data_IF_780291553620
#
_entry.id   IF_780291553620
#
_cell.length_a   1.000
_cell.length_b   1.000
_cell.length_c   1.000
_cell.angle_alpha   90.00
_cell.angle_beta   90.00
_cell.angle_gamma   90.00
#
_symmetry.space_group_name_H-M   'P 1'
#
loop_
_entity.id
_entity.type
_entity.pdbx_description
1 polymer ?
#
# COMPACT_ATOMS: atom_id res chain seq x y z
N UNK A 1 -24.47 -4.95 5.60
CA UNK A 1 -25.24 -5.04 6.73
C UNK A 1 -24.24 -4.36 7.30
N UNK A 2 -24.73 -3.43 8.36
CA UNK A 2 -23.87 -2.97 9.44
C UNK A 2 -24.74 -2.58 10.73
N UNK A 3 -24.13 -2.16 12.15
CA UNK A 3 -24.21 -1.40 12.79
C UNK A 3 -25.33 -0.21 12.31
N UNK A 4 -24.74 0.43 11.64
CA UNK A 4 -25.76 2.06 11.47
C UNK A 4 -26.78 1.72 10.43
N UNK A 5 -27.23 1.05 10.77
CA UNK A 5 -28.71 0.29 10.21
C UNK A 5 -29.91 0.90 10.89
N UNK A 6 -30.88 1.68 10.70
CA UNK A 6 -31.92 1.80 11.51
C UNK A 6 -32.94 0.54 10.82
N UNK A 7 -33.33 0.62 11.94
CA UNK A 7 -34.50 -0.27 12.21
C UNK A 7 -35.94 -0.06 12.54
N UNK A 8 -37.15 -0.51 11.94
CA UNK A 8 -38.07 0.18 11.30
C UNK A 8 -39.69 -0.93 11.67
N UNK A 9 -40.85 -0.59 11.70
CA UNK A 9 -41.87 -1.65 11.40
C UNK A 9 -41.47 -2.96 12.10
N UNK A 10 -41.09 -2.85 13.64
CA UNK A 10 -40.78 -3.88 14.32
C UNK A 10 -39.53 -4.45 13.74
N UNK A 11 -38.96 -4.37 12.84
CA UNK A 11 -37.94 -5.24 12.38
C UNK A 11 -37.94 -5.44 10.88
N UNK A 12 -39.05 -5.90 10.23
CA UNK A 12 -39.17 -5.71 9.32
C UNK A 12 -38.96 -4.60 7.86
N UNK A 13 -38.81 -3.52 8.77
CA UNK A 13 -37.94 -2.73 7.44
C UNK A 13 -36.45 -2.00 7.77
N UNK A 14 -35.90 -1.84 7.10
CA UNK A 14 -34.50 -1.29 7.84
C UNK A 14 -34.47 0.06 6.76
N UNK A 15 -33.49 1.18 7.17
CA UNK A 15 -32.95 2.25 6.69
C UNK A 15 -31.77 2.34 6.48
N UNK A 16 -30.72 2.29 5.49
CA UNK A 16 -29.76 2.38 4.68
C UNK A 16 -29.10 4.38 4.80
N UNK A 17 -28.64 4.33 5.63
CA UNK A 17 -27.71 5.19 5.66
C UNK A 17 -26.84 5.93 4.14
N UNK A 18 -26.24 4.61 3.53
CA UNK A 18 -25.55 4.96 2.85
C UNK A 18 -26.32 5.54 1.53
N UNK A 19 -27.23 4.73 0.99
CA UNK A 19 -28.21 5.03 0.11
C UNK A 19 -29.43 6.10 0.05
N UNK A 20 -29.83 6.44 1.49
CA UNK A 20 -30.88 6.48 2.25
C UNK A 20 -32.92 5.84 1.73
N UNK A 21 -32.30 4.71 1.47
CA UNK A 21 -33.58 4.18 1.01
C UNK A 21 -33.98 3.43 2.51
N UNK A 22 -35.23 3.22 2.70
CA UNK A 22 -36.34 2.24 3.44
C UNK A 22 -35.89 1.00 2.23
N UNK A 23 -35.44 -0.45 3.18
CA UNK A 23 -35.20 -1.64 2.64
C UNK A 23 -36.64 -2.72 3.33
N UNK A 24 -36.91 -3.63 2.39
CA UNK A 24 -37.53 -4.49 3.53
C UNK A 24 -36.62 -5.98 3.85
N UNK A 25 -36.81 -6.79 5.11
CA UNK A 25 -35.62 -7.49 5.78
C UNK A 25 -36.48 -8.73 5.18
N UNK A 26 -35.26 -9.59 4.21
CA UNK A 26 -35.62 -11.08 3.57
C UNK A 26 -36.47 -11.69 5.08
N UNK A 27 -37.36 -12.39 4.31
CA UNK A 27 -38.23 -13.62 5.67
C UNK A 27 -37.34 -14.66 6.67
N UNK A 28 -36.35 -14.90 5.79
CA UNK A 28 -35.23 -15.64 6.59
C UNK A 28 -34.30 -15.10 7.42
N UNK A 29 -34.63 -13.78 7.55
CA UNK A 29 -33.20 -12.91 8.23
C UNK A 29 -34.00 -11.76 9.18
N UNK A 30 -35.66 -12.13 8.86
CA UNK A 30 -36.82 -11.73 10.02
C UNK A 30 -35.96 -11.81 11.43
N UNK A 31 -35.85 -10.35 12.25
CA UNK A 31 -35.72 -10.81 13.89
C UNK A 31 -37.10 -9.69 14.05
N UNK A 32 -37.75 -9.90 15.29
CA UNK A 32 -38.19 -8.38 15.93
C UNK A 32 -37.10 -7.60 16.83
N UNK A 33 -37.39 -6.48 16.96
CA UNK A 33 -36.96 -5.25 17.46
C UNK A 33 -37.47 -4.87 19.28
N UNK A 34 -36.66 -4.72 19.44
CA UNK A 34 -37.18 -4.41 21.55
C UNK A 34 -37.96 -2.99 21.03
N UNK A 35 -39.24 -3.09 20.71
CA UNK A 35 -39.78 -2.03 20.98
C UNK A 35 -40.04 -1.26 19.01
N UNK A 36 -40.85 -0.17 19.42
CA UNK A 36 -40.97 0.39 17.80
C UNK A 36 -39.92 0.71 17.04
N UNK A 37 -38.54 1.57 17.60
CA UNK A 37 -37.85 1.95 17.63
C UNK A 37 -36.46 1.41 18.58
N UNK A 38 -36.81 0.09 18.67
CA UNK A 38 -35.82 -0.79 19.55
C UNK A 38 -34.81 -1.03 18.41
N UNK A 39 -33.12 -1.80 19.46
CA UNK A 39 -33.05 -2.52 18.86
C UNK A 39 -33.04 -4.04 18.03
N UNK A 40 -32.68 -4.50 17.52
CA UNK A 40 -33.06 -6.01 16.95
C UNK A 40 -32.35 -6.93 18.03
N UNK A 41 -33.35 -8.15 18.20
CA UNK A 41 -33.12 -9.10 19.15
C UNK A 41 -31.82 -9.92 18.71
N UNK A 42 -31.47 -10.24 17.71
CA UNK A 42 -30.10 -11.07 17.23
C UNK A 42 -29.02 -10.34 17.65
N UNK A 43 -29.43 -8.68 17.62
CA UNK A 43 -27.69 -7.78 17.35
C UNK A 43 -26.95 -8.34 18.34
N UNK A 44 -26.78 -8.41 19.39
CA UNK A 44 -25.09 -8.88 19.83
C UNK A 44 -24.68 -10.69 19.44
N UNK A 45 -25.46 -11.56 18.70
CA UNK A 45 -26.05 -12.61 18.01
C UNK A 45 -24.83 -12.44 16.48
N UNK A 46 -24.80 -11.33 16.37
CA UNK A 46 -24.46 -11.14 14.49
C UNK A 46 -23.50 -10.19 14.84
N UNK A 47 -22.03 -10.26 14.54
CA UNK A 47 -21.02 -9.35 14.50
C UNK A 47 -21.17 -8.42 13.30
N UNK A 48 -22.05 -8.14 12.36
CA UNK A 48 -22.30 -7.00 11.14
C UNK A 48 -23.48 -6.09 12.21
N UNK A 49 -23.85 -6.78 12.91
CA UNK A 49 -24.73 -5.82 13.95
C UNK A 49 -24.33 -5.42 15.34
N UNK A 50 -23.54 -5.66 15.80
CA UNK A 50 -22.93 -5.35 17.12
C UNK A 50 -21.83 -4.60 16.89
N UNK A 51 -20.83 -4.81 15.80
CA UNK A 51 -19.32 -4.58 16.31
C UNK A 51 -19.07 -3.59 14.96
N UNK A 52 -18.37 -2.42 15.08
CA UNK A 52 -17.95 -1.61 14.24
C UNK A 52 -16.72 -2.20 12.80
N UNK A 53 -16.05 -3.62 13.35
CA UNK A 53 -15.24 -4.25 12.51
C UNK A 53 -15.61 -5.59 12.48
N UNK A 54 -15.63 -6.32 11.39
CA UNK A 54 -15.67 -7.76 11.40
C UNK A 54 -14.92 -7.84 9.96
N UNK A 55 -14.93 -9.75 9.44
CA UNK A 55 -14.57 -10.07 8.44
C UNK A 55 -15.42 -11.08 7.87
N UNK A 56 -15.73 -11.10 6.59
CA UNK A 56 -16.74 -12.61 5.92
C UNK A 56 -15.64 -13.10 5.32
N UNK A 57 -15.87 -14.52 6.00
CA UNK A 57 -15.01 -15.46 5.55
C UNK A 57 -15.80 -15.82 4.21
N UNK A 58 -15.31 -16.34 2.54
CA UNK A 58 -16.18 -16.37 1.91
C UNK A 58 -15.74 -18.11 1.60
N UNK A 59 -16.37 -18.64 1.15
CA UNK A 59 -15.89 -20.70 0.73
C UNK A 59 -15.09 -20.57 -0.83
N UNK A 60 -15.09 -19.81 -1.39
CA UNK A 60 -14.24 -19.90 -2.49
C UNK A 60 -12.81 -19.38 -2.63
N UNK A 61 -12.17 -20.56 -2.73
CA UNK A 61 -10.41 -20.40 -2.46
C UNK A 61 -9.94 -19.96 -3.83
N UNK A 62 -9.40 -18.96 -3.93
CA UNK A 62 -8.44 -18.93 -5.43
C UNK A 62 -7.18 -19.66 -5.24
N UNK A 63 -5.90 -18.69 -5.97
CA UNK A 63 -4.58 -19.14 -6.29
C UNK A 63 -4.19 -19.06 -4.78
N UNK A 64 -3.22 -19.88 -4.22
CA UNK A 64 -1.91 -19.59 -3.46
C UNK A 64 -1.33 -18.55 -3.71
N UNK A 65 -0.78 -17.21 -2.70
CA UNK A 65 0.17 -16.63 -2.95
C UNK A 65 1.28 -17.05 -3.05
N UNK A 66 2.48 -16.51 -4.12
CA UNK A 66 3.82 -17.53 -4.52
C UNK A 66 4.93 -16.36 -4.03
N UNK A 67 5.86 -16.73 -3.85
CA UNK A 67 7.43 -16.09 -3.45
C UNK A 67 8.58 -15.88 -4.49
N UNK A 68 8.95 -15.07 -5.31
CA UNK A 68 9.14 -15.21 -5.92
C UNK A 68 10.96 -13.92 -5.70
N UNK A 69 12.16 -14.88 -5.98
CA UNK A 69 13.23 -13.96 -5.32
C UNK A 69 14.00 -14.11 -6.99
N UNK A 70 14.58 -12.82 -7.00
CA UNK A 70 14.99 -12.25 -8.47
C UNK A 70 16.38 -11.54 -7.86
N UNK A 71 17.67 -12.15 -8.05
CA UNK A 71 19.05 -11.79 -7.75
C UNK A 71 19.73 -11.10 -8.89
N UNK A 72 20.45 -9.78 -8.46
CA UNK A 72 20.76 -9.66 -9.70
C UNK A 72 22.57 -9.93 -9.53
N UNK A 73 22.73 -10.77 -11.04
CA UNK A 73 24.54 -11.17 -10.68
C UNK A 73 24.89 -10.59 -11.80
N UNK A 74 24.90 -9.05 -11.95
CA UNK A 74 25.50 -8.49 -12.85
C UNK A 74 27.12 -8.02 -12.40
N UNK A 75 28.09 -7.32 -13.41
CA UNK A 75 29.28 -7.32 -13.35
C UNK A 75 29.29 -6.37 -11.99
N UNK A 76 28.94 -5.54 -12.05
CA UNK A 76 28.83 -4.95 -10.46
C UNK A 76 28.12 -5.24 -8.98
N UNK A 77 27.33 -6.09 -9.62
CA UNK A 77 27.15 -7.79 -8.28
C UNK A 77 28.19 -8.20 -7.67
N UNK A 78 28.94 -9.01 -8.68
CA UNK A 78 30.00 -10.07 -8.97
C UNK A 78 31.30 -9.41 -8.10
N UNK A 79 31.30 -7.85 -8.72
CA UNK A 79 32.50 -7.13 -7.81
C UNK A 79 31.99 -6.35 -6.58
N UNK A 80 31.01 -6.37 -6.14
CA UNK A 80 30.49 -5.53 -4.70
C UNK A 80 30.43 -6.47 -3.69
N UNK A 81 31.05 -8.16 -4.26
CA UNK A 81 31.10 -8.80 -2.52
C UNK A 81 30.12 -9.08 -1.60
N UNK A 82 28.71 -9.00 -2.36
CA UNK A 82 27.94 -8.53 -1.30
C UNK A 82 26.67 -9.84 -1.59
N UNK A 83 27.03 -10.60 -2.51
CA UNK A 83 26.69 -11.34 -3.03
C UNK A 83 26.16 -12.61 -2.01
N UNK A 84 27.40 -12.70 -1.64
CA UNK A 84 27.66 -14.06 -0.53
C UNK A 84 27.07 -13.78 0.71
N UNK A 85 26.89 -12.85 0.91
CA UNK A 85 25.77 -12.66 2.06
C UNK A 85 24.42 -12.81 1.40
N UNK A 86 23.87 -12.23 0.59
CA UNK A 86 22.57 -12.09 0.25
C UNK A 86 22.37 -13.42 0.20
N UNK A 87 22.85 -14.02 -1.04
CA UNK A 87 22.79 -15.63 -0.62
C UNK A 87 22.18 -16.22 0.72
N UNK A 88 23.14 -16.27 1.17
CA UNK A 88 23.39 -16.75 2.78
C UNK A 88 21.83 -16.28 3.41
N UNK A 89 21.55 -15.14 3.32
CA UNK A 89 20.43 -14.54 4.22
C UNK A 89 19.16 -14.93 3.86
N UNK A 90 18.98 -15.15 1.92
CA UNK A 90 18.15 -15.95 1.35
C UNK A 90 18.05 -17.55 1.70
N UNK A 91 18.84 -18.00 1.77
CA UNK A 91 18.80 -19.53 2.62
C UNK A 91 18.43 -19.54 3.76
N UNK A 92 19.23 -18.36 4.62
CA UNK A 92 18.15 -19.03 5.94
C UNK A 92 17.04 -18.38 6.42
N UNK A 93 16.40 -17.62 5.72
CA UNK A 93 15.17 -17.06 5.27
C UNK A 93 14.19 -19.01 4.88
N UNK A 94 14.40 -18.75 3.94
CA UNK A 94 13.73 -20.42 3.50
C UNK A 94 13.98 -21.29 4.23
N UNK A 95 14.93 -21.54 5.11
CA UNK A 95 15.26 -22.90 5.85
C UNK A 95 14.20 -21.99 7.15
N UNK A 96 13.73 -20.81 7.47
CA UNK A 96 13.21 -20.19 8.81
C UNK A 96 11.52 -21.03 8.09
N UNK A 97 11.16 -20.53 7.07
CA UNK A 97 10.28 -20.40 5.86
C UNK A 97 9.55 -21.96 6.09
N UNK A 98 10.72 -22.69 5.77
CA UNK A 98 10.13 -24.03 5.54
C UNK A 98 10.35 -24.90 7.30
N UNK A 99 10.45 -24.76 8.13
CA UNK A 99 10.35 -24.83 9.38
C UNK A 99 9.35 -25.55 10.41
N UNK A 100 8.99 -26.70 10.67
CA UNK A 100 7.86 -27.21 11.16
C UNK A 100 7.06 -26.85 12.34
N UNK A 101 7.20 -25.43 12.81
CA UNK A 101 6.26 -24.90 13.93
C UNK A 101 5.24 -24.21 13.30
N UNK A 102 4.71 -25.57 12.71
CA UNK A 102 2.81 -25.09 13.09
C UNK A 102 2.06 -23.80 12.52
N UNK A 103 2.22 -23.52 11.22
CA UNK A 103 1.28 -22.13 11.20
C UNK A 103 1.75 -22.47 9.21
N UNK A 104 0.39 -22.09 8.49
CA UNK A 104 0.22 -21.92 6.72
C UNK A 104 1.41 -21.60 6.52
N UNK A 105 2.43 -21.51 6.67
CA UNK A 105 3.56 -20.83 5.96
C UNK A 105 4.37 -21.97 5.57
N UNK A 106 4.08 -23.26 5.72
CA UNK A 106 4.56 -24.98 4.92
C UNK A 106 4.29 -24.66 3.95
N UNK A 107 3.09 -24.53 3.19
CA UNK A 107 2.84 -24.57 1.43
C UNK A 107 2.76 -23.24 0.56
N UNK A 108 4.14 -23.01 1.36
CA UNK A 108 4.68 -21.84 0.00
C UNK A 108 5.43 -22.02 -0.95
N UNK A 109 5.19 -21.61 -2.34
CA UNK A 109 5.37 -21.91 -3.57
C UNK A 109 6.56 -21.06 -3.52
N UNK A 110 7.52 -21.41 -4.13
CA UNK A 110 8.40 -20.24 -4.55
C UNK A 110 9.22 -20.68 -5.81
N UNK A 111 9.41 -19.40 -6.07
CA UNK A 111 10.52 -19.43 -7.59
C UNK A 111 11.75 -18.80 -7.51
N UNK A 112 12.67 -18.98 -8.31
CA UNK A 112 14.26 -18.22 -8.29
C UNK A 112 14.52 -18.28 -9.53
N UNK A 113 14.86 -16.57 -9.74
CA UNK A 113 15.20 -16.24 -11.32
C UNK A 113 16.72 -15.21 -9.98
N UNK A 114 18.01 -15.14 -11.69
CA UNK A 114 19.20 -14.34 -11.63
C UNK A 114 19.10 -13.22 -12.59
N UNK A 115 19.15 -12.34 -12.69
CA UNK A 115 19.37 -11.24 -13.83
C UNK A 115 20.88 -10.72 -14.01
N UNK A 116 20.91 -10.22 -14.94
CA UNK A 116 22.11 -8.88 -15.39
C UNK A 116 21.10 -8.31 -16.50
N UNK A 117 22.17 -7.98 -17.61
CA UNK A 117 21.28 -7.85 -19.10
C UNK A 117 20.16 -8.72 -19.52
N UNK A 118 20.28 -10.04 -19.31
CA UNK A 118 19.67 -11.27 -19.67
C UNK A 118 18.86 -11.68 -18.23
N UNK A 119 18.00 -12.47 -18.65
CA UNK A 119 16.82 -13.06 -17.01
C UNK A 119 17.31 -14.53 -17.23
N UNK A 120 17.74 -15.04 -15.94
CA UNK A 120 18.31 -16.59 -15.84
C UNK A 120 16.88 -17.17 -14.89
N UNK A 121 16.28 -18.02 -15.56
CA UNK A 121 15.23 -18.83 -14.67
C UNK A 121 15.50 -20.31 -14.62
N UNK A 122 15.33 -20.95 -13.18
CA UNK A 122 15.96 -21.81 -12.79
C UNK A 122 14.55 -22.92 -12.66
N UNK A 123 14.51 -23.47 -13.35
CA UNK A 123 13.93 -24.96 -13.67
C UNK A 123 13.89 -25.76 -11.64
N UNK A 124 13.22 -25.73 -10.93
CA UNK A 124 12.93 -26.19 -9.16
C UNK A 124 12.26 -27.50 -9.46
N UNK A 125 11.97 -27.41 -10.32
CA UNK A 125 10.81 -29.42 -10.63
C UNK A 125 11.58 -30.42 -9.80
N UNK A 126 10.87 -31.24 -8.78
CA UNK A 126 11.42 -32.51 -8.23
C UNK A 126 11.62 -33.94 -9.04
N UNK A 127 11.43 -33.25 -9.97
CA UNK A 127 11.65 -34.22 -11.24
C UNK A 127 13.69 -34.39 -11.38
N UNK A 128 13.90 -33.43 -11.11
CA UNK A 128 15.14 -32.71 -11.33
C UNK A 128 16.04 -33.30 -10.72
N UNK A 129 17.21 -33.91 -11.12
CA UNK A 129 18.25 -34.37 -9.72
C UNK A 129 19.48 -33.16 -9.36
N UNK A 130 19.07 -32.14 -10.38
CA UNK A 130 19.45 -30.60 -10.66
C UNK A 130 18.75 -30.01 -11.18
N UNK A 131 18.60 -28.74 -10.34
CA UNK A 131 17.94 -27.75 -10.74
C UNK A 131 18.55 -27.08 -12.81
N UNK A 132 17.66 -27.07 -13.31
CA UNK A 132 18.06 -26.40 -15.05
C UNK A 132 18.04 -24.71 -15.13
N UNK A 133 19.04 -23.88 -15.95
CA UNK A 133 19.28 -22.69 -15.81
C UNK A 133 19.07 -22.75 -17.39
N UNK A 134 17.88 -21.73 -17.19
CA UNK A 134 16.95 -21.50 -18.70
C UNK A 134 16.76 -19.61 -18.75
N UNK A 135 17.91 -19.42 -20.20
CA UNK A 135 18.67 -18.34 -20.55
C UNK A 135 17.63 -17.30 -21.15
N UNK A 136 16.90 -15.99 -21.13
CA UNK A 136 15.70 -15.68 -21.76
C UNK A 136 17.44 -14.39 -22.25
N UNK A 137 17.26 -14.57 -23.54
CA UNK A 137 18.07 -13.14 -23.94
C UNK A 137 17.12 -12.08 -24.52
N UNK A 138 15.99 -12.35 -25.49
CA UNK A 138 15.21 -11.42 -25.33
C UNK A 138 14.38 -10.91 -24.37
N UNK A 139 14.64 -9.61 -24.09
CA UNK A 139 13.87 -8.94 -22.80
C UNK A 139 12.84 -7.52 -23.23
N UNK A 140 12.67 -7.52 -24.42
CA UNK A 140 11.63 -7.16 -24.53
C UNK A 140 9.75 -7.39 -25.07
N UNK A 141 10.45 -8.28 -25.54
CA UNK A 141 8.83 -9.63 -25.72
C UNK A 141 8.97 -10.66 -24.86
N UNK A 142 9.43 -10.44 -23.49
CA UNK A 142 9.36 -11.53 -22.51
C UNK A 142 8.49 -12.78 -22.88
N UNK A 143 8.46 -13.75 -23.20
CA UNK A 143 8.11 -15.22 -23.47
C UNK A 143 8.43 -16.73 -22.63
N UNK A 144 8.26 -17.26 -21.01
CA UNK A 144 8.70 -18.20 -20.54
C UNK A 144 8.59 -19.33 -21.34
N UNK A 145 9.81 -19.86 -21.44
CA UNK A 145 10.08 -21.07 -21.92
C UNK A 145 9.84 -22.17 -21.91
N UNK A 146 9.33 -22.42 -20.48
CA UNK A 146 8.72 -23.32 -19.77
C UNK A 146 7.58 -22.53 -18.26
N UNK A 147 6.40 -23.23 -18.13
CA UNK A 147 5.85 -22.99 -17.23
C UNK A 147 6.05 -23.68 -15.87
N UNK A 148 6.12 -25.33 -16.44
CA UNK A 148 6.18 -26.23 -15.37
C UNK A 148 7.98 -26.01 -14.58
N UNK A 149 7.63 -26.26 -12.91
CA UNK A 149 8.96 -25.50 -12.59
C UNK A 149 9.38 -24.31 -12.20
N UNK A 150 8.87 -23.57 -12.42
CA UNK A 150 9.20 -22.11 -12.13
C UNK A 150 8.40 -21.41 -10.74
N UNK A 151 7.42 -21.96 -10.07
CA UNK A 151 6.93 -21.92 -8.90
C UNK A 151 6.49 -23.41 -7.99
N UNK A 152 7.37 -23.82 -7.20
CA UNK A 152 7.65 -24.74 -6.94
C UNK A 152 7.23 -25.14 -5.18
N UNK A 153 6.70 -26.03 -4.87
CA UNK A 153 6.17 -26.06 -3.18
C UNK A 153 7.95 -25.79 -2.17
N UNK A 154 8.09 -25.14 -1.30
CA UNK A 154 9.51 -24.94 -0.73
C UNK A 154 9.79 -25.90 -0.31
N UNK A 155 9.32 -26.87 0.33
CA UNK A 155 8.99 -28.31 0.66
C UNK A 155 9.95 -29.39 -0.36
N UNK A 156 9.54 -29.06 -1.17
CA UNK A 156 10.06 -29.66 -2.40
C UNK A 156 11.32 -29.47 -2.93
N UNK A 157 11.81 -28.15 -3.15
CA UNK A 157 12.75 -27.34 -4.06
C UNK A 157 13.35 -26.93 -2.91
N UNK A 158 13.78 -26.64 -1.32
CA UNK A 158 14.83 -26.19 -0.77
C UNK A 158 16.57 -26.74 -1.25
N UNK A 159 16.47 -27.66 -0.91
CA UNK A 159 17.59 -28.47 -1.81
C UNK A 159 18.29 -27.83 -3.25
N UNK A 160 17.27 -27.80 -4.04
CA UNK A 160 17.51 -27.48 -5.19
C UNK A 160 17.79 -26.00 -5.15
N UNK A 161 17.25 -24.98 -4.15
CA UNK A 161 17.30 -23.71 -4.07
C UNK A 161 18.85 -23.42 -3.53
N UNK A 162 19.30 -24.73 -2.62
CA UNK A 162 20.58 -24.20 -1.93
C UNK A 162 21.23 -24.23 -2.82
N UNK A 163 21.51 -25.40 -3.56
CA UNK A 163 22.45 -25.42 -4.46
C UNK A 163 22.66 -24.46 -5.84
N UNK A 164 21.74 -24.08 -6.04
CA UNK A 164 21.78 -22.49 -6.90
C UNK A 164 22.39 -21.45 -6.17
N UNK A 165 22.12 -21.11 -5.02
CA UNK A 165 22.57 -19.93 -4.21
C UNK A 165 24.03 -20.11 -3.44
N UNK A 166 24.48 -21.14 -3.33
CA UNK A 166 25.94 -21.73 -3.54
C UNK A 166 26.61 -21.63 -4.37
N UNK A 167 26.29 -21.27 -5.94
CA UNK A 167 26.77 -21.43 -7.36
C UNK A 167 26.68 -19.57 -7.71
N UNK A 168 25.47 -19.37 -7.09
CA UNK A 168 25.62 -17.37 -7.24
C UNK A 168 27.27 -17.15 -7.43
N UNK A 169 27.54 -17.11 -5.97
CA UNK A 169 28.87 -16.20 -5.75
C UNK A 169 29.64 -16.62 -6.56
N UNK A 170 30.04 -17.85 -7.05
CA UNK A 170 31.13 -18.46 -8.50
C UNK A 170 30.83 -18.14 -9.82
N UNK A 171 29.81 -16.99 -10.26
CA UNK A 171 29.69 -16.59 -11.39
C UNK A 171 30.59 -15.56 -11.71
N UNK A 172 31.37 -16.03 -13.19
CA UNK A 172 32.24 -14.92 -13.32
C UNK A 172 31.60 -13.70 -14.21
N UNK A 173 32.01 -12.54 -14.60
CA UNK A 173 31.37 -11.65 -15.39
C UNK A 173 32.04 -12.10 -16.51
N UNK A 174 31.42 -12.35 -17.50
CA UNK A 174 31.18 -13.14 -18.97
C UNK A 174 31.64 -11.40 -19.53
N UNK A 175 31.22 -10.63 -19.55
CA UNK A 175 30.82 -9.21 -20.73
C UNK A 175 31.21 -7.70 -19.45
N UNK A 176 32.25 -7.32 -19.90
CA UNK A 176 32.64 -5.76 -20.13
C UNK A 176 31.31 -4.71 -20.07
N UNK A 177 30.00 -4.84 -20.40
CA UNK A 177 29.11 -3.84 -21.04
C UNK A 177 29.17 -3.10 -20.15
N UNK A 178 29.38 -1.58 -19.87
CA UNK A 178 29.43 -0.93 -19.31
C UNK A 178 27.69 -0.45 -18.92
N UNK A 179 26.85 -0.75 -19.32
CA UNK A 179 25.41 -0.68 -19.22
C UNK A 179 24.67 -0.86 -18.01
N UNK A 180 23.91 -0.10 -17.30
CA UNK A 180 23.30 -0.73 -16.38
C UNK A 180 22.11 -1.32 -16.37
N UNK A 181 21.75 -2.11 -15.70
CA UNK A 181 20.32 -3.71 -15.57
C UNK A 181 19.30 -2.41 -15.07
N UNK A 182 18.35 -2.43 -16.46
CA UNK A 182 17.28 -2.06 -16.18
C UNK A 182 16.27 -2.98 -14.93
N UNK A 183 16.07 -2.05 -13.65
CA UNK A 183 15.27 -2.75 -12.58
C UNK A 183 13.51 -3.66 -13.31
N UNK A 184 13.19 -2.64 -13.90
CA UNK A 184 11.89 -3.38 -14.83
C UNK A 184 12.37 -4.77 -15.13
N UNK A 185 13.57 -5.06 -15.60
CA UNK A 185 13.46 -6.31 -16.33
C UNK A 185 13.09 -7.76 -15.15
N UNK A 186 13.60 -7.64 -14.29
CA UNK A 186 13.22 -8.50 -12.81
C UNK A 186 11.71 -8.33 -12.22
N UNK A 187 11.50 -7.27 -12.54
CA UNK A 187 9.52 -6.74 -12.21
C UNK A 187 8.68 -8.07 -13.26
N UNK A 188 9.08 -7.61 -14.73
CA UNK A 188 8.39 -8.25 -16.21
C UNK A 188 8.55 -9.77 -15.59
N UNK A 189 9.69 -9.79 -15.45
CA UNK A 189 10.20 -11.41 -15.40
C UNK A 189 8.88 -12.58 -14.60
N UNK A 190 9.42 -11.93 -13.19
CA UNK A 190 8.41 -11.99 -11.99
C UNK A 190 6.95 -11.76 -12.44
N UNK A 191 6.27 -10.91 -12.85
CA UNK A 191 4.86 -10.59 -13.32
C UNK A 191 4.32 -11.77 -14.33
N UNK A 192 5.52 -12.18 -15.46
CA UNK A 192 5.40 -13.02 -16.46
C UNK A 192 5.22 -14.66 -15.99
N UNK A 193 5.73 -14.65 -14.70
CA UNK A 193 5.80 -16.30 -14.30
C UNK A 193 4.47 -16.30 -13.27
N UNK A 194 3.73 -15.23 -12.27
CA UNK A 194 2.79 -14.90 -11.72
C UNK A 194 1.67 -14.89 -12.60
N UNK A 195 1.94 -14.70 -13.80
CA UNK A 195 0.08 -14.58 -14.89
C UNK A 195 -0.11 -15.71 -15.06
N UNK A 196 1.47 -16.59 -15.89
CA UNK A 196 0.74 -17.83 -16.96
C UNK A 196 0.54 -19.20 -15.75
N UNK A 197 0.86 -18.72 -14.25
CA UNK A 197 0.63 -19.29 -13.19
C UNK A 197 -0.60 -18.85 -12.56
N UNK A 198 -1.61 -18.05 -13.33
CA UNK A 198 -2.38 -17.47 -12.26
C UNK A 198 -2.63 -17.11 -11.21
N UNK A 199 -1.29 -16.81 -10.61
CA UNK A 199 -1.42 -16.71 -8.85
C UNK A 199 -0.73 -15.38 -8.50
N UNK A 200 -1.39 -14.53 -7.69
CA UNK A 200 -0.86 -13.59 -6.88
C UNK A 200 0.59 -13.89 -6.08
N UNK A 201 1.17 -12.57 -5.48
CA UNK A 201 2.96 -12.79 -4.74
C UNK A 201 3.39 -11.83 -4.64
N UNK A 202 4.65 -12.32 -3.91
CA UNK A 202 5.62 -11.23 -3.56
C UNK A 202 7.11 -11.53 -4.55
N UNK A 203 7.29 -10.35 -5.21
CA UNK A 203 8.43 -10.47 -5.67
C UNK A 203 9.70 -9.58 -4.79
N UNK A 204 10.48 -10.32 -4.36
CA UNK A 204 11.58 -9.90 -3.96
C UNK A 204 12.87 -9.84 -4.61
N UNK A 205 13.03 -8.76 -4.50
CA UNK A 205 14.30 -7.89 -6.05
C UNK A 205 15.39 -7.39 -5.00
N UNK A 206 16.71 -8.36 -5.00
CA UNK A 206 18.03 -7.67 -4.69
C UNK A 206 18.87 -7.08 -5.85
N UNK A 207 18.86 -5.85 -5.94
CA UNK A 207 19.40 -5.16 -6.90
C UNK A 207 20.55 -4.52 -6.46
N UNK A 208 21.42 -4.45 -6.85
CA UNK A 208 23.42 -4.32 -6.57
C UNK A 208 23.75 -2.90 -7.83
N UNK A 209 23.51 -3.20 -8.93
CA UNK A 209 23.34 -2.13 -9.79
C UNK A 209 23.56 -0.82 -9.43
N UNK A 210 24.54 0.06 -10.31
CA UNK A 210 23.73 1.23 -10.36
C UNK A 210 22.65 1.80 -10.93
N UNK A 211 21.87 2.59 -10.29
CA UNK A 211 20.58 2.81 -10.85
C UNK A 211 21.01 4.35 -11.77
N UNK A 212 21.11 3.77 -13.09
CA UNK A 212 21.48 4.60 -14.23
C UNK A 212 19.87 4.86 -14.44
N UNK A 213 19.64 5.96 -15.05
CA UNK A 213 18.73 6.56 -15.72
C UNK A 213 18.56 6.00 -17.30
N UNK A 214 18.07 5.17 -17.27
CA UNK A 214 17.94 4.46 -19.00
C UNK A 214 16.96 4.89 -19.33
N UNK A 215 17.11 5.97 -20.12
CA UNK A 215 16.36 6.86 -20.99
C UNK A 215 16.00 8.08 -20.70
N UNK A 216 16.80 9.43 -20.17
CA UNK A 216 16.28 10.48 -20.40
C UNK A 216 17.83 11.47 -21.11
N UNK A 217 18.32 10.70 -22.16
CA UNK A 217 18.85 11.71 -23.28
C UNK A 217 17.80 12.28 -24.00
N UNK A 218 16.71 13.12 -23.07
CA UNK A 218 16.18 14.67 -23.25
C UNK A 218 15.71 15.18 -22.43
N UNK A 219 16.56 15.54 -21.28
CA UNK A 219 16.19 16.60 -20.29
C UNK A 219 17.19 17.86 -20.02
N UNK A 220 18.33 17.20 -20.33
CA UNK A 220 19.66 18.39 -20.04
C UNK A 220 18.93 19.56 -21.30
N UNK A 221 18.10 19.53 -22.08
CA UNK A 221 17.32 20.95 -22.87
C UNK A 221 16.37 21.44 -22.34
N UNK A 222 16.44 22.46 -21.51
CA UNK A 222 15.88 23.47 -21.95
C UNK A 222 15.40 23.78 -20.17
N UNK A 223 15.81 24.45 -19.18
CA UNK A 223 15.23 25.63 -18.20
C UNK A 223 14.10 26.25 -18.93
N UNK A 224 13.50 26.24 -20.43
CA UNK A 224 12.93 27.41 -20.52
C UNK A 224 12.30 26.24 -22.50
N UNK A 225 11.12 25.86 -22.18
CA UNK A 225 10.31 25.05 -23.01
C UNK A 225 9.04 24.35 -22.46
N UNK A 226 8.47 24.36 -21.95
CA UNK A 226 7.10 23.58 -21.50
C UNK A 226 6.38 24.68 -20.16
N UNK A 227 5.51 25.74 -20.45
CA UNK A 227 4.81 26.31 -19.61
C UNK A 227 4.36 25.50 -18.48
N UNK A 228 4.75 24.47 -18.12
CA UNK A 228 3.92 24.03 -16.71
C UNK A 228 5.71 23.10 -16.69
N UNK A 229 6.03 23.56 -15.27
CA UNK A 229 7.11 22.67 -14.82
C UNK A 229 6.46 21.23 -14.07
N UNK A 230 7.06 20.38 -14.78
CA UNK A 230 6.90 18.42 -14.61
C UNK A 230 7.43 18.55 -13.04
N UNK A 231 6.80 17.73 -12.25
CA UNK A 231 7.40 17.43 -10.97
C UNK A 231 8.81 16.33 -11.21
N UNK A 232 9.96 16.51 -10.81
CA UNK A 232 11.27 16.15 -10.47
C UNK A 232 10.36 14.81 -10.39
N UNK A 233 10.01 14.41 -9.28
CA UNK A 233 9.24 13.22 -8.70
C UNK A 233 7.98 12.43 -9.57
N UNK A 234 7.73 12.63 -10.70
CA UNK A 234 6.73 12.21 -11.48
C UNK A 234 7.44 10.90 -12.44
N UNK A 235 6.87 9.71 -11.98
CA UNK A 235 6.76 8.24 -12.02
C UNK A 235 7.24 8.31 -14.19
N UNK A 236 7.98 7.96 -14.52
CA UNK A 236 7.75 7.37 -16.21
C UNK A 236 6.87 6.67 -16.45
N UNK A 237 6.30 6.83 -17.55
CA UNK A 237 5.28 5.82 -18.27
C UNK A 237 5.47 4.55 -17.94
N UNK A 238 6.71 4.00 -18.70
CA UNK A 238 6.19 2.33 -18.95
C UNK A 238 6.73 2.11 -17.21
N UNK A 239 6.93 2.65 -15.89
CA UNK A 239 7.07 2.38 -14.49
C UNK A 239 5.38 2.29 -14.13
N UNK A 240 5.10 3.06 -14.53
CA UNK A 240 3.48 3.61 -14.23
C UNK A 240 2.61 2.09 -15.22
N UNK A 241 2.65 1.47 -16.26
CA UNK A 241 2.32 0.62 -16.81
C UNK A 241 2.26 -1.01 -16.27
N UNK A 242 3.81 -0.70 -16.07
CA UNK A 242 4.73 -2.24 -15.47
C UNK A 242 3.77 -2.06 -14.01
N UNK A 243 3.43 -1.35 -13.38
CA UNK A 243 2.69 -1.29 -11.67
C UNK A 243 1.31 -1.18 -12.18
N UNK A 244 1.03 -1.12 -13.08
CA UNK A 244 -1.11 -1.20 -13.12
C UNK A 244 -0.84 -2.52 -13.33
N UNK A 245 -0.11 -3.59 -14.38
CA UNK A 245 -0.15 -4.96 -14.69
C UNK A 245 0.32 -5.64 -13.25
N UNK A 246 0.76 -5.24 -12.65
CA UNK A 246 1.51 -5.57 -11.29
C UNK A 246 0.63 -5.91 -10.31
N UNK A 247 -0.18 -4.71 -9.88
CA UNK A 247 -1.79 -4.64 -9.89
C UNK A 247 -2.48 -5.50 -10.21
N UNK A 248 -2.83 -5.74 -11.37
CA UNK A 248 -4.24 -6.50 -12.04
C UNK A 248 -3.54 -7.77 -11.76
N UNK A 249 -2.40 -8.59 -12.01
CA UNK A 249 -2.06 -9.46 -11.29
C UNK A 249 -2.51 -10.19 -9.73
N UNK A 250 -2.38 -8.89 -9.01
CA UNK A 250 -1.37 -9.11 -7.42
C UNK A 250 -0.61 -9.55 -6.90
N UNK A 251 0.62 -8.39 -7.37
CA UNK A 251 2.27 -8.75 -7.57
C UNK A 251 2.80 -7.76 -7.02
N UNK A 252 3.03 -7.87 -5.39
CA UNK A 252 3.54 -7.18 -4.84
C UNK A 252 5.44 -6.97 -4.95
N UNK A 253 5.66 -5.83 -5.69
CA UNK A 253 7.08 -5.55 -5.59
C UNK A 253 7.92 -5.24 -4.21
N UNK A 254 8.59 -5.77 -4.07
CA UNK A 254 9.60 -4.99 -2.83
C UNK A 254 11.23 -5.14 -3.20
N UNK A 255 11.42 -4.23 -3.24
CA UNK A 255 13.36 -4.02 -3.55
C UNK A 255 14.31 -3.65 -2.38
N UNK A 256 15.09 -4.75 -2.53
CA UNK A 256 16.54 -4.16 -1.74
C UNK A 256 17.56 -3.83 -2.16
N UNK A 257 17.93 -2.28 -2.15
CA UNK A 257 19.13 -1.90 -3.11
C UNK A 257 20.67 -1.90 -2.34
N UNK A 258 21.18 -2.82 -2.73
CA UNK A 258 22.72 -2.57 -1.90
C UNK A 258 23.64 -2.11 -2.89
N UNK A 259 23.58 -0.61 -3.23
CA UNK A 259 24.38 0.13 -3.98
C UNK A 259 24.94 1.76 -3.21
N UNK A 260 26.38 1.71 -3.20
CA UNK A 260 27.29 2.44 -3.02
C UNK A 260 27.40 3.90 -3.42
N UNK A 261 26.55 4.27 -4.73
CA UNK A 261 26.54 5.34 -5.41
C UNK A 261 25.15 6.27 -4.97
N UNK A 262 25.19 7.46 -4.61
CA UNK A 262 24.07 8.40 -4.24
C UNK A 262 23.23 8.17 -5.20
N UNK A 263 21.67 8.12 -5.67
CA UNK A 263 20.82 8.02 -6.41
C UNK A 263 20.70 8.99 -7.28
N UNK A 264 21.73 9.30 -8.27
CA UNK A 264 21.53 10.12 -9.01
C UNK A 264 19.88 10.29 -9.81
N UNK A 265 19.15 11.14 -9.58
CA UNK A 265 17.72 11.52 -9.86
C UNK A 265 16.92 10.44 -10.12
N UNK A 266 17.28 9.35 -10.16
CA UNK A 266 16.22 8.73 -10.59
C UNK A 266 16.18 7.63 -9.18
N UNK A 267 14.24 7.88 -8.95
CA UNK A 267 13.89 7.27 -8.17
C UNK A 267 13.42 5.86 -8.39
N UNK A 268 13.80 4.76 -7.53
CA UNK A 268 13.22 2.87 -7.75
C UNK A 268 12.21 2.95 -6.93
N UNK A 269 11.66 4.02 -6.01
CA UNK A 269 10.82 3.19 -4.96
C UNK A 269 9.14 3.49 -6.18
N UNK A 270 9.22 3.52 -7.25
CA UNK A 270 7.70 3.68 -7.89
C UNK A 270 6.52 2.22 -7.96
N UNK A 271 7.56 1.68 -8.70
CA UNK A 271 6.86 0.12 -8.60
C UNK A 271 6.70 -0.46 -7.25
N UNK A 272 7.56 -0.59 -6.83
CA UNK A 272 7.63 -1.19 -4.67
C UNK A 272 6.27 -0.12 -4.52
N UNK A 273 6.19 0.66 -4.37
CA UNK A 273 4.96 1.75 -3.58
C UNK A 273 4.22 1.57 -4.50
N UNK A 274 3.73 1.91 -5.28
CA UNK A 274 2.54 1.63 -6.51
C UNK A 274 1.78 -0.12 -6.66
N UNK A 275 2.75 -1.10 -5.86
CA UNK A 275 2.43 -2.44 -5.99
C UNK A 275 1.79 -2.80 -4.78
N UNK A 276 1.91 -1.78 -3.37
CA UNK A 276 1.88 -1.83 -1.91
C UNK A 276 3.36 -2.77 -1.37
N UNK A 277 4.12 -3.13 -1.95
CA UNK A 277 5.40 -3.77 -1.91
C UNK A 277 6.52 -1.90 -0.83
N UNK A 278 7.61 -2.23 -0.77
CA UNK A 278 8.49 -1.84 -0.42
C UNK A 278 9.79 -1.15 -0.93
N UNK A 279 10.73 0.11 -0.48
CA UNK A 279 12.03 -0.17 -1.11
C UNK A 279 12.58 -0.19 0.22
N UNK A 280 13.81 -0.82 0.12
CA UNK A 280 14.84 -0.91 1.38
C UNK A 280 16.40 -0.72 0.49
N UNK A 281 16.85 0.16 1.52
CA UNK A 281 18.27 0.77 0.32
C UNK A 281 19.44 0.60 1.61
N UNK A 282 20.27 0.45 1.21
CA UNK A 282 21.45 -0.22 2.17
C UNK A 282 22.75 0.61 1.01
N UNK A 283 23.82 1.56 1.42
CA UNK A 283 24.34 2.38 0.82
C UNK A 283 25.82 1.65 1.17
N UNK A 284 26.15 1.12 2.53
CA UNK A 284 27.20 0.45 2.64
C UNK A 284 26.89 -0.59 3.38
N UNK A 285 26.79 -1.59 2.96
CA UNK A 285 26.79 -3.23 3.83
C UNK A 285 28.11 -3.78 4.36
N UNK A 286 28.56 -3.18 5.06
CA UNK A 286 29.72 -2.95 5.70
C UNK A 286 29.90 -3.40 7.16
N UNK A 287 29.00 -2.76 7.81
CA UNK A 287 28.99 -3.24 9.37
C UNK A 287 27.89 -4.07 9.78
N UNK A 288 28.44 -4.47 10.96
CA UNK A 288 26.84 -5.36 11.41
C UNK A 288 25.85 -5.05 11.81
N UNK A 289 25.28 -3.70 12.08
CA UNK A 289 24.36 -3.11 12.39
C UNK A 289 23.55 -3.14 10.99
N UNK A 290 23.78 -3.02 9.73
CA UNK A 290 23.66 -2.72 8.37
C UNK A 290 23.35 -3.99 8.40
N UNK A 291 24.18 -5.12 8.49
CA UNK A 291 23.52 -6.49 8.05
C UNK A 291 22.60 -6.74 9.11
N UNK A 292 22.28 -6.56 10.08
CA UNK A 292 21.25 -7.33 11.06
C UNK A 292 19.81 -6.20 10.85
N UNK A 293 20.03 -4.89 10.28
CA UNK A 293 19.06 -4.30 9.40
C UNK A 293 18.52 -5.30 8.47
N UNK A 294 18.95 -5.56 7.31
CA UNK A 294 19.26 -6.17 6.18
C UNK A 294 18.12 -7.54 6.75
N UNK A 295 19.01 -8.26 7.54
CA UNK A 295 18.33 -9.43 8.00
C UNK A 295 17.02 -9.29 8.43
N UNK A 296 16.42 -8.47 9.38
CA UNK A 296 15.77 -7.99 9.81
C UNK A 296 14.37 -7.87 8.57
N UNK A 297 14.93 -6.94 8.57
CA UNK A 297 13.83 -6.57 6.83
C UNK A 297 13.68 -7.39 6.02
N UNK A 298 14.35 -8.11 5.54
CA UNK A 298 14.08 -9.60 4.38
C UNK A 298 13.24 -10.22 5.03
N UNK A 299 13.39 -10.34 6.50
CA UNK A 299 12.59 -11.56 7.58
C UNK A 299 11.27 -11.04 7.43
N UNK A 300 10.96 -9.69 7.91
CA UNK A 300 9.44 -9.11 8.12
C UNK A 300 9.12 -8.87 6.77
N UNK A 301 9.62 -8.33 5.81
CA UNK A 301 9.06 -8.42 4.25
C UNK A 301 8.33 -9.69 4.09
N UNK A 302 9.07 -10.86 3.86
CA UNK A 302 8.76 -12.14 3.83
C UNK A 302 7.43 -12.59 4.68
N UNK A 303 7.64 -12.54 6.00
CA UNK A 303 6.61 -12.93 6.92
C UNK A 303 5.27 -12.05 6.98
N UNK A 304 5.40 -10.38 6.89
CA UNK A 304 4.44 -10.47 6.99
C UNK A 304 3.09 -10.28 6.38
N UNK A 305 1.95 -10.78 6.82
CA UNK A 305 0.62 -10.93 6.67
C UNK A 305 0.51 -10.20 5.90
N UNK A 306 -0.27 -10.09 4.20
CA UNK A 306 -0.32 -9.57 3.14
C UNK A 306 -1.37 -10.04 2.40
N UNK A 307 -2.86 -8.99 2.24
CA UNK A 307 -3.70 -9.51 1.49
C UNK A 307 -3.04 -9.15 0.21
N UNK A 308 -3.73 -9.92 -1.33
CA UNK A 308 -3.76 -9.65 -2.16
C UNK A 308 -4.76 -9.36 -2.93
N UNK A 309 -4.53 -8.93 -4.30
CA UNK A 309 -5.61 -8.26 -5.23
C UNK A 309 -7.12 -8.04 -4.23
N UNK A 310 -6.33 -6.39 -3.63
CA UNK A 310 -7.52 -5.83 -2.69
C UNK A 310 -8.05 -4.87 -3.30
N UNK A 311 -9.55 -4.74 -2.73
CA UNK A 311 -9.88 -3.91 -3.45
C UNK A 311 -11.19 -3.31 -2.54
N UNK A 312 -10.71 -2.22 -2.31
CA UNK A 312 -11.34 -1.19 -1.14
C UNK A 312 -12.45 -0.51 -1.64
N UNK A 313 -13.49 -0.89 -1.56
CA UNK A 313 -14.86 0.47 -1.62
C UNK A 313 -15.03 1.20 -0.17
N UNK A 314 -15.44 2.76 -0.18
CA UNK A 314 -15.79 3.37 0.62
C UNK A 314 -16.91 3.88 0.07
N UNK A 315 -18.06 3.98 1.28
CA UNK A 315 -19.21 4.37 1.54
C UNK A 315 -19.32 5.50 2.61
N UNK A 316 -20.49 6.36 2.31
CA UNK A 316 -20.70 6.92 2.97
C UNK A 316 -21.80 7.78 3.47
N UNK A 317 -22.94 8.29 4.45
CA UNK A 317 -24.12 8.44 4.52
C UNK A 317 -24.34 9.55 2.79
N UNK A 318 -25.75 9.52 2.13
CA UNK A 318 -25.73 10.10 1.16
C UNK A 318 -25.75 11.55 0.97
N UNK A 319 -25.21 12.34 2.21
CA UNK A 319 -25.55 13.81 2.18
C UNK A 319 -24.26 14.25 2.21
N UNK A 320 -22.67 13.08 2.23
CA UNK A 320 -21.21 13.02 1.82
C UNK A 320 -21.01 12.81 0.54
N UNK A 321 -19.69 13.04 0.20
CA UNK A 321 -19.03 12.14 -1.15
C UNK A 321 -17.57 12.08 -0.85
N UNK A 322 -17.13 10.98 -1.20
CA UNK A 322 -15.44 10.85 -1.26
C UNK A 322 -15.19 11.82 -2.52
N UNK A 323 -13.94 12.95 -1.99
CA UNK A 323 -13.74 13.98 -2.61
C UNK A 323 -12.44 13.56 -2.96
N UNK A 324 -11.55 12.88 -2.82
CA UNK A 324 -10.26 12.28 -2.23
C UNK A 324 -9.64 10.81 -1.83
N UNK A 325 -9.15 10.12 -2.58
CA UNK A 325 -8.49 9.19 -1.69
C UNK A 325 -6.99 9.26 -1.84
N UNK A 326 -5.83 9.21 -1.07
CA UNK A 326 -4.25 9.49 -1.03
C UNK A 326 -3.83 8.25 -0.04
N UNK A 327 -2.68 8.08 -1.04
CA UNK A 327 -2.11 7.17 -0.61
C UNK A 327 -0.99 6.23 -1.78
N UNK A 328 -0.78 4.84 -1.05
CA UNK A 328 0.04 5.00 -1.96
C UNK A 328 0.10 3.77 -3.07
N UNK A 329 -0.98 3.88 -3.87
CA UNK A 329 -1.57 3.39 -4.72
C UNK A 329 -1.75 3.88 -6.60
N UNK A 330 -2.50 3.33 -7.38
CA UNK A 330 -2.64 4.40 -8.63
C UNK A 330 -4.16 4.55 -8.56
N UNK A 331 -4.38 5.91 -8.67
CA UNK A 331 -5.65 6.26 -8.57
C UNK A 331 -6.51 5.77 -9.28
N UNK A 332 -7.79 5.45 -9.31
CA UNK A 332 -8.54 4.80 -10.25
C UNK A 332 -9.74 5.97 -10.72
N UNK A 333 -10.60 5.84 -11.53
CA UNK A 333 -11.74 6.69 -11.96
C UNK A 333 -12.56 6.83 -10.72
N UNK A 334 -12.39 6.58 -9.65
CA UNK A 334 -13.33 6.88 -8.68
C UNK A 334 -12.52 7.02 -7.12
N UNK A 335 -12.64 8.14 -7.01
CA UNK A 335 -11.87 8.12 -5.68
C UNK A 335 -12.44 7.41 -4.14
N UNK A 336 -13.44 6.95 -4.56
CA UNK A 336 -14.15 5.64 -3.66
C UNK A 336 -13.92 4.29 -3.45
N UNK A 337 -13.32 4.49 -4.77
CA UNK A 337 -12.78 2.83 -4.84
C UNK A 337 -11.19 2.84 -5.12
N UNK A 338 -10.37 1.99 -4.51
CA UNK A 338 -9.02 1.88 -4.62
C UNK A 338 -8.52 0.35 -5.27
N UNK A 339 -8.20 0.36 -5.67
CA UNK A 339 -6.99 -1.10 -6.13
C UNK A 339 -5.64 -1.24 -5.99
N UNK A 340 -5.24 -2.30 -5.29
CA UNK A 340 -3.83 -2.75 -4.65
C UNK A 340 -3.52 -4.58 -4.86
N UNK A 341 -2.58 -4.39 -5.50
CA UNK A 341 -1.86 -5.20 -5.83
C UNK A 341 -1.27 -6.82 -4.37
N UNK A 342 -0.97 -5.69 -3.45
CA UNK A 342 -0.79 -6.30 -2.07
C UNK A 342 -0.96 -5.40 -1.06
N UNK A 343 -1.95 -5.47 0.31
CA UNK A 343 -1.69 -4.69 0.99
C UNK A 343 -1.07 -5.54 2.42
N UNK A 344 -0.63 -4.72 3.41
CA UNK A 344 -0.38 -5.52 4.91
C UNK A 344 -0.74 -4.35 6.39
N UNK A 345 -0.45 -4.45 7.05
CA UNK A 345 -0.95 -4.11 8.44
C UNK A 345 -0.35 -2.53 7.75
N UNK A 346 0.50 -1.87 7.76
CA UNK A 346 1.69 -0.84 7.58
C UNK A 346 0.87 -0.07 6.53
N UNK A 347 -0.07 -0.30 5.65
CA UNK A 347 -0.74 0.19 4.46
C UNK A 347 -2.03 0.94 4.96
N UNK A 348 -1.51 2.41 4.72
CA UNK A 348 -2.83 3.60 5.44
C UNK A 348 -2.55 4.08 4.30
N UNK A 349 -4.34 4.75 4.12
CA UNK A 349 -5.06 5.64 3.20
C UNK A 349 -5.22 6.82 4.04
N UNK A 350 -5.74 8.21 3.13
CA UNK A 350 -6.09 9.23 3.70
C UNK A 350 -7.21 9.67 2.84
N UNK A 351 -8.46 9.79 2.99
CA UNK A 351 -10.14 9.76 2.67
C UNK A 351 -10.24 11.42 2.65
N UNK A 352 -10.54 12.17 1.56
CA UNK A 352 -11.25 13.03 2.60
C UNK A 352 -12.69 13.30 1.35
N UNK A 353 -13.44 13.79 2.56
CA UNK A 353 -15.07 13.84 2.74
C UNK A 353 -15.39 15.39 2.53
N UNK A 354 -16.25 15.55 1.55
CA UNK A 354 -17.51 16.80 1.11
C UNK A 354 -18.64 16.54 1.24
N UNK A 355 -19.45 17.49 1.45
CA UNK A 355 -20.62 18.07 1.86
C UNK A 355 -21.31 17.58 0.58
N UNK A 356 -22.35 17.35 0.29
CA UNK A 356 -23.18 17.33 -0.70
C UNK A 356 -24.55 18.38 -0.30
N UNK A 357 -24.91 17.69 0.83
CA UNK A 357 -26.39 18.43 1.54
C UNK A 357 -25.74 18.59 2.88
N UNK A 358 -26.65 19.56 3.55
CA UNK A 358 -26.95 19.92 5.42
C UNK A 358 -27.39 18.31 5.64
N UNK A 359 -26.25 18.18 7.01
CA UNK A 359 -26.32 16.66 7.99
C UNK A 359 -27.45 16.82 8.50
N UNK A 360 -28.05 15.34 9.11
CA UNK A 360 -28.87 15.00 9.83
C UNK A 360 -28.41 14.94 11.12
N UNK A 361 -28.68 16.46 12.28
CA UNK A 361 -28.18 16.12 13.29
C UNK A 361 -28.10 14.63 14.46
N UNK A 362 -29.55 14.33 14.25
CA UNK A 362 -30.17 13.43 14.85
C UNK A 362 -29.64 12.08 14.36
N UNK A 363 -29.25 11.92 13.16
CA UNK A 363 -28.56 10.55 13.00
C UNK A 363 -27.52 10.56 12.61
N UNK A 364 -26.65 11.59 12.37
CA UNK A 364 -25.51 11.65 12.40
C UNK A 364 -25.01 11.02 10.76
N UNK A 365 -23.62 10.58 10.77
CA UNK A 365 -23.20 10.32 9.53
C UNK A 365 -22.56 8.93 9.60
N UNK A 366 -22.36 8.29 8.49
CA UNK A 366 -21.78 6.78 8.65
C UNK A 366 -20.40 6.88 7.63
N UNK A 367 -19.92 6.09 7.70
CA UNK A 367 -18.47 6.01 7.19
C UNK A 367 -18.39 4.74 7.41
N UNK A 368 -18.02 3.85 6.00
CA UNK A 368 -17.96 2.20 5.76
C UNK A 368 -16.83 2.22 4.41
N UNK A 369 -16.01 1.30 5.24
CA UNK A 369 -15.26 0.68 4.48
C UNK A 369 -15.17 -0.62 3.56
N UNK A 370 -14.94 -1.02 2.73
CA UNK A 370 -15.55 -2.69 2.36
C UNK A 370 -14.28 -3.37 1.79
N UNK A 371 -13.32 -3.73 2.64
CA UNK A 371 -11.85 -4.56 2.24
C UNK A 371 -12.01 -5.83 1.35
N UNK A 372 -12.33 -5.82 0.01
CA UNK A 372 -12.26 -7.43 -0.20
C UNK A 372 -10.83 -8.01 -0.75
N UNK A 373 -10.38 -9.01 -0.31
CA UNK A 373 -8.71 -9.57 -0.61
C UNK A 373 -8.39 -10.75 -0.33
N UNK A 374 -7.89 -11.44 -1.18
CA UNK A 374 -7.17 -13.18 -1.25
C UNK A 374 -6.11 -12.78 0.23
N UNK A 375 -5.78 -13.76 1.20
CA UNK A 375 -4.80 -14.26 2.19
C UNK A 375 -3.69 -15.24 1.32
N UNK A 376 -2.96 -15.11 1.81
CA UNK A 376 -1.75 -15.97 0.90
C UNK A 376 -1.94 -17.38 0.97
N UNK A 377 -2.99 -18.32 1.24
CA UNK A 377 -2.75 -19.21 1.20
C UNK A 377 -4.53 -19.53 0.18
N UNK A 378 -5.00 -18.65 -0.37
CA UNK A 378 -5.78 -18.35 -1.27
C UNK A 378 -7.35 -17.98 -0.76
N UNK A 379 -7.72 -18.06 0.29
CA UNK A 379 -8.72 -17.86 1.03
C UNK A 379 -9.29 -16.22 0.80
N UNK A 380 -10.40 -16.11 0.09
CA UNK A 380 -11.32 -14.69 -0.40
C UNK A 380 -12.01 -14.37 1.44
N UNK A 381 -11.22 -13.17 1.85
CA UNK A 381 -11.86 -12.40 2.54
C UNK A 381 -12.91 -10.94 2.32
N UNK A 382 -13.76 -10.78 3.03
CA UNK A 382 -14.12 -9.35 2.69
C UNK A 382 -14.32 -8.40 4.63
N UNK A 383 -13.24 -7.42 4.49
CA UNK A 383 -12.90 -6.68 5.97
C UNK A 383 -14.00 -5.48 5.68
N UNK A 384 -14.85 -5.56 6.87
CA UNK A 384 -15.65 -4.09 6.51
C UNK A 384 -15.41 -3.23 8.21
N UNK A 385 -15.21 -2.13 7.66
CA UNK A 385 -15.33 -1.16 9.16
C UNK A 385 -16.54 -0.12 8.73
N UNK A 386 -16.76 0.39 10.00
CA UNK A 386 -18.37 1.09 9.67
C UNK A 386 -17.81 2.49 11.31
N UNK A 387 -17.65 3.48 10.87
CA UNK A 387 -17.70 3.96 11.97
C UNK A 387 -19.16 5.55 11.62
N UNK A 388 -19.68 5.65 12.48
CA UNK A 388 -20.76 6.70 12.64
C UNK A 388 -20.14 7.79 13.74
N UNK A 389 -20.49 9.14 12.90
CA UNK A 389 -19.51 10.19 13.95
C UNK A 389 -21.28 11.34 13.82
N UNK A 390 -21.23 11.77 15.14
CA UNK A 390 -22.27 13.13 15.45
C UNK A 390 -22.06 14.38 14.39
N UNK A 391 -22.98 14.78 14.21
CA UNK A 391 -23.36 16.29 13.53
C UNK A 391 -23.26 17.14 14.58
N UNK A 392 -22.81 18.24 14.26
CA UNK A 392 -23.14 19.69 15.20
C UNK A 392 -23.03 20.91 13.95
N UNK A 393 -23.90 21.70 14.18
CA UNK A 393 -24.07 22.92 13.61
C UNK A 393 -23.13 23.86 13.89
N UNK A 394 -22.76 23.71 15.12
CA UNK A 394 -21.99 24.68 16.71
C UNK A 394 -20.42 23.85 15.91
N UNK A 395 -19.93 25.30 15.63
CA UNK A 395 -18.43 25.59 15.06
C UNK A 395 -16.90 24.68 16.29
N UNK A 396 -17.80 25.88 17.63
CA UNK A 396 -16.59 24.97 18.64
C UNK A 396 -17.34 23.64 19.07
N UNK A 397 -18.13 22.54 18.79
CA UNK A 397 -17.76 20.90 19.29
C UNK A 397 -16.68 20.59 17.75
N UNK A 398 -16.38 20.96 16.60
CA UNK A 398 -15.97 20.54 15.68
C UNK A 398 -14.76 20.81 16.13
N UNK A 399 -14.07 22.09 16.77
CA UNK A 399 -12.89 22.09 17.04
C UNK A 399 -12.69 21.29 18.82
N UNK A 400 -13.71 20.85 19.47
CA UNK A 400 -13.26 20.40 20.42
C UNK A 400 -12.93 18.86 20.34
N UNK A 401 -13.29 18.12 19.21
CA UNK A 401 -13.16 17.37 18.84
C UNK A 401 -12.08 16.90 17.69
N UNK A 402 -11.40 17.43 17.04
CA UNK A 402 -10.20 17.64 16.45
C UNK A 402 -9.27 17.01 16.64
N UNK A 403 -8.65 16.49 15.91
CA UNK A 403 -7.17 15.70 16.11
C UNK A 403 -6.08 15.96 14.99
N UNK A 404 -4.94 16.69 15.58
CA UNK A 404 -3.71 17.08 15.26
C UNK A 404 -3.05 16.41 14.30
N UNK A 405 -2.82 15.09 14.77
CA UNK A 405 -2.44 13.98 14.50
C UNK A 405 -2.65 13.49 13.24
N UNK A 406 -4.51 13.36 13.00
CA UNK A 406 -4.73 12.53 11.76
C UNK A 406 -4.99 13.65 10.96
N UNK A 407 -5.04 15.36 11.33
CA UNK A 407 -5.10 16.83 10.02
C UNK A 407 -3.47 16.02 9.31
N UNK A 408 -2.36 16.63 10.46
CA UNK A 408 -1.14 16.41 9.92
C UNK A 408 -0.65 15.10 8.80
N UNK A 409 -0.94 13.99 9.12
CA UNK A 409 -1.08 12.66 8.34
C UNK A 409 -1.85 12.80 7.44
N UNK A 410 -3.30 13.20 7.64
CA UNK A 410 -4.08 13.97 6.24
C UNK A 410 -3.06 14.76 5.08
N UNK A 411 -2.67 16.13 5.69
CA UNK A 411 -2.13 16.53 4.28
C UNK A 411 -0.42 16.08 4.32
N UNK A 412 -0.05 15.33 4.69
CA UNK A 412 1.39 14.61 4.52
C UNK A 412 1.22 13.77 3.25
N UNK A 413 -0.20 13.19 3.88
CA UNK A 413 -0.53 11.99 2.43
C UNK A 413 -0.98 12.82 0.81
N UNK A 414 -1.81 13.90 1.66
CA UNK A 414 -2.61 14.85 -0.20
C UNK A 414 -1.02 15.35 -0.51
N UNK A 415 -0.51 16.06 0.55
CA UNK A 415 0.52 16.71 -0.65
C UNK A 415 1.84 15.94 -1.12
N UNK A 416 2.20 14.73 -0.11
CA UNK A 416 2.96 13.54 -1.13
C UNK A 416 2.36 13.19 -2.61
N UNK A 417 1.54 12.40 -2.43
CA UNK A 417 0.37 12.49 -3.78
C UNK A 417 0.88 13.55 -4.75
N UNK A 418 0.27 14.86 -4.26
CA UNK A 418 0.21 16.19 -5.51
C UNK A 418 1.34 16.60 -5.93
N UNK A 419 2.73 16.25 -4.58
CA UNK A 419 3.91 16.27 -5.44
C UNK A 419 4.39 15.62 -6.67
N UNK A 420 3.76 14.38 -7.24
CA UNK A 420 4.03 13.91 -8.31
C UNK A 420 3.81 14.54 -9.47
N UNK A 421 2.80 15.94 -9.22
CA UNK A 421 1.88 16.68 -10.14
C UNK A 421 2.40 17.47 -10.63
N UNK A 422 2.70 17.71 -9.82
CA UNK A 422 2.56 19.73 -9.34
C UNK A 422 3.95 20.14 -8.77
N UNK A 423 4.56 20.96 -8.79
CA UNK A 423 5.79 21.84 -8.17
C UNK A 423 5.90 22.24 -6.45
N UNK A 424 6.85 21.81 -5.62
CA UNK A 424 6.66 22.15 -4.70
C UNK A 424 6.43 23.58 -3.85
N UNK A 425 6.88 24.27 -4.60
CA UNK A 425 5.71 25.68 -4.16
C UNK A 425 4.65 26.02 -4.52
N UNK A 426 4.16 25.84 -5.32
CA UNK A 426 2.76 25.89 -5.48
C UNK A 426 2.14 24.99 -3.94
N UNK A 427 2.39 23.69 -3.64
CA UNK A 427 1.52 22.56 -3.00
C UNK A 427 2.16 23.88 -1.20
N UNK A 428 3.42 24.28 -0.87
CA UNK A 428 3.98 25.07 0.03
C UNK A 428 2.66 25.75 0.38
N UNK A 429 2.46 27.00 -0.82
CA UNK A 429 1.65 28.17 -0.73
C UNK A 429 -0.33 27.56 -0.37
N UNK A 430 -0.14 26.43 -0.91
CA UNK A 430 -1.61 25.89 -0.85
C UNK A 430 -1.75 25.48 0.34
N UNK A 431 -0.84 25.00 1.18
CA UNK A 431 -0.83 24.87 2.26
C UNK A 431 -0.56 25.56 3.72
N UNK A 432 0.06 26.48 3.36
CA UNK A 432 -0.03 27.67 4.07
C UNK A 432 -1.11 28.27 4.26
N UNK A 433 -1.62 28.81 2.98
CA UNK A 433 -3.23 29.15 2.82
C UNK A 433 -3.88 28.87 3.74
N UNK A 434 -4.03 27.64 3.46
CA UNK A 434 -5.17 26.29 4.04
C UNK A 434 -5.30 26.85 6.00
N UNK A 435 -3.63 26.59 6.34
CA UNK A 435 -3.49 26.72 7.79
C UNK A 435 -3.86 27.96 8.08
N UNK A 436 -3.30 28.55 7.44
CA UNK A 436 -3.81 30.24 8.12
C UNK A 436 -5.38 30.41 7.70
N UNK A 437 -6.15 30.25 7.13
CA UNK A 437 -7.07 30.25 6.92
C UNK A 437 -8.16 29.57 8.32
N UNK A 438 -7.96 28.11 8.58
CA UNK A 438 -8.37 27.88 9.84
C UNK A 438 -7.67 28.35 10.98
N UNK A 439 -6.89 28.90 10.96
CA UNK A 439 -5.99 29.20 12.56
C UNK A 439 -6.82 30.79 12.66
N UNK A 440 -6.71 31.41 11.59
CA UNK A 440 -8.09 32.96 11.26
C UNK A 440 -9.12 32.49 12.09
N UNK A 441 -9.98 31.26 11.60
CA UNK A 441 -11.29 31.13 11.88
C UNK A 441 -11.16 30.58 13.26
N UNK A 442 -10.58 29.83 13.82
CA UNK A 442 -10.49 29.69 15.42
C UNK A 442 -10.30 30.65 16.51
N UNK A 443 -9.02 31.82 16.21
CA UNK A 443 -9.49 32.83 16.13
C UNK A 443 -10.54 33.96 16.61
N UNK A 444 -10.80 34.29 15.58
CA UNK A 444 -12.15 34.75 15.21
C UNK A 444 -13.24 34.49 16.19
N UNK A 445 -13.81 32.88 15.90
CA UNK A 445 -14.62 32.09 16.60
C UNK A 445 -14.47 32.08 18.60
N UNK A 446 -12.80 32.19 18.75
CA UNK A 446 -12.65 32.22 20.47
C UNK A 446 -12.80 33.80 21.14
N UNK A 447 -12.18 34.53 20.55
CA UNK A 447 -12.53 35.93 20.57
C UNK A 447 -14.35 36.16 20.15
N UNK A 448 -15.31 35.84 19.46
CA UNK A 448 -16.67 35.96 19.75
C UNK A 448 -17.44 35.46 21.14
N UNK A 449 -16.78 34.26 21.30
CA UNK A 449 -17.10 33.48 22.26
C UNK A 449 -16.44 34.13 23.76
N UNK A 450 -15.01 34.85 23.88
CA UNK A 450 -15.02 35.11 24.85
C UNK A 450 -15.46 37.18 24.89
N UNK A 451 -16.26 37.36 23.80
CA UNK A 451 -16.83 38.43 23.69
C UNK A 451 -15.74 39.89 23.74
N UNK A 452 -14.99 39.45 23.07
CA UNK A 452 -14.05 40.77 22.77
C UNK A 452 -14.16 41.10 21.53
N UNK A 453 -15.47 42.01 21.02
CA UNK A 453 -15.11 43.01 19.78
C UNK A 453 -14.01 43.84 19.72
N UNK A 454 -13.80 43.73 18.54
CA UNK A 454 -11.94 44.59 17.99
C UNK A 454 -12.84 45.62 16.54
N UNK A 455 -14.09 46.35 17.29
CA UNK A 455 -15.09 47.22 16.39
C UNK A 455 -14.39 48.43 17.24
N UNK A 456 -13.58 48.60 18.20
CA UNK A 456 -13.25 49.56 18.72
C UNK A 456 -11.33 50.02 18.56
N UNK A 457 -10.69 50.53 17.67
CA UNK A 457 -9.82 51.18 17.67
C UNK A 457 -8.88 51.14 19.06
N UNK A 458 -7.95 51.51 18.85
CA UNK A 458 -6.74 50.96 19.89
C UNK A 458 -6.76 52.17 20.58
N UNK A 459 -7.39 52.49 22.11
CA UNK A 459 -7.43 53.34 22.74
C UNK A 459 -6.89 52.73 24.58
N UNK A 460 -5.62 52.29 24.93
CA UNK A 460 -5.32 52.45 25.75
C UNK A 460 -6.36 51.28 26.67
N UNK A 461 -5.92 50.23 27.11
CA UNK A 461 -6.14 49.52 27.99
C UNK A 461 -5.11 49.82 29.02
N UNK A 462 -5.36 50.77 30.05
CA UNK A 462 -4.88 50.99 31.17
C UNK A 462 -5.27 49.62 31.79
N UNK A 463 -4.18 48.90 32.78
CA UNK A 463 -4.60 47.51 33.70
C UNK A 463 -4.76 48.61 34.99
N UNK A 464 -5.90 48.59 35.44
CA UNK A 464 -6.19 48.62 36.69
C UNK A 464 -5.99 47.15 37.47
N UNK A 465 -5.14 46.85 38.35
CA UNK A 465 -4.92 45.46 39.28
C UNK A 465 -5.70 46.58 40.34
N UNK A 466 -6.73 45.23 40.69
CA UNK A 466 -7.30 45.15 41.98
C UNK A 466 -7.77 43.60 42.54
N UNK A 467 -6.59 43.44 43.60
CA UNK A 467 -7.07 42.07 44.06
C UNK A 467 -7.85 41.93 44.67
N UNK A 468 -7.87 40.28 44.79
CA UNK A 468 -8.63 39.80 45.78
C UNK A 468 -7.54 38.20 46.06
N UNK A 469 -7.17 39.08 47.21
CA UNK A 469 -6.65 37.70 48.71
C UNK A 469 -8.17 37.43 48.91
N UNK A 470 -8.45 36.02 48.98
CA UNK A 470 -9.02 34.97 49.60
C UNK A 470 -9.48 33.93 49.24
#
# INVERSE_FOLDING_TARGET
MCPAMGWQDCGQRFYCPFCGKLSEVPWQHYQPTKGVEGARVDKDKRPELSVGSYEILHSQKGEPAALLLAIDVSASALRGGHLEFVTQQIHSLLTSLNSEDGDALSDVRVGLMTYDSRIHLYNLSPALSRPHMLVIMETEDLQLPVTDGLLVSLKDCIHSIDSVLQLIPQFSAECDGSSGVPMELPVKAGLAILQALSSPGKLLIFHTASLIEMGHTSSSSGFFGSNKPKSIFQPSEPAVSLAKECVRQGCGVHLFVLSQQDVGGAWPGHIPYLSGGALHTYSHLQGELDRERFTSDLKTTAETHTGYKAELRIFVSKDLRVSGCYGLFLPGPAPSQVVMASLDQWTTLAVELSHTRGLDEKRGVAIQTVLSYSTRTGDRRTRVHTLTLRCSPHLQDAFRHFQAQTLLTFYCKKMYCAVLERPLQELREELQTEVTEALALVSQTLLLCLGVDWTAGPTSVSASSSRLHQ
#
